data_IF_255783457582
#
_entry.id   IF_255783457582
#
_cell.length_a   1.000
_cell.length_b   1.000
_cell.length_c   1.000
_cell.angle_alpha   90.00
_cell.angle_beta   90.00
_cell.angle_gamma   90.00
#
_symmetry.space_group_name_H-M   'P 1'
#
loop_
_entity.id
_entity.type
_entity.pdbx_description
1 polymer ?
#
# COMPACT_ATOMS: atom_id res chain seq x y z
N UNK A 1 -13.05 8.08 3.16
CA UNK A 1 -12.04 8.13 3.64
C UNK A 1 -11.14 8.56 2.46
N UNK A 2 -10.64 9.47 2.68
CA UNK A 2 -8.90 9.46 1.70
C UNK A 2 -8.13 8.54 2.15
N UNK A 3 -7.61 7.42 1.46
CA UNK A 3 -6.52 6.85 1.97
C UNK A 3 -5.50 7.34 2.30
N UNK A 4 -5.17 7.33 3.29
CA UNK A 4 -4.35 8.07 4.04
C UNK A 4 -2.84 8.27 3.26
N UNK A 5 -2.82 9.61 2.58
CA UNK A 5 -1.18 9.99 1.48
C UNK A 5 -0.17 9.32 2.66
N UNK A 6 1.31 9.43 1.95
CA UNK A 6 2.39 8.97 2.57
C UNK A 6 2.72 9.41 3.87
N UNK A 7 2.50 8.77 4.53
CA UNK A 7 2.72 9.78 6.14
C UNK A 7 4.02 10.48 6.24
N UNK A 8 4.29 11.96 6.18
CA UNK A 8 5.53 12.33 6.36
C UNK A 8 6.45 11.61 7.20
N UNK A 9 6.77 10.59 6.43
CA UNK A 9 8.09 10.15 7.01
C UNK A 9 9.65 11.06 6.58
N UNK A 10 10.28 11.32 7.68
CA UNK A 10 11.00 12.17 7.58
C UNK A 10 12.15 11.86 6.91
N UNK A 11 11.99 10.64 5.85
CA UNK A 11 12.88 9.83 5.33
C UNK A 11 12.83 9.77 4.16
N UNK A 12 14.05 9.81 3.23
CA UNK A 12 13.82 9.49 1.97
C UNK A 12 13.31 8.54 1.87
N UNK A 13 12.19 8.36 0.46
CA UNK A 13 11.92 7.54 -0.33
C UNK A 13 12.70 7.19 -1.55
N UNK A 14 11.75 5.93 -2.54
CA UNK A 14 12.37 5.79 -4.07
C UNK A 14 12.77 6.91 -4.98
N UNK A 15 11.75 7.54 -4.60
CA UNK A 15 11.39 8.93 -5.44
C UNK A 15 12.19 9.76 -5.47
N UNK A 16 13.46 10.01 -4.46
CA UNK A 16 14.26 10.95 -3.99
C UNK A 16 15.50 10.55 -4.55
N UNK A 17 15.75 9.81 -5.70
CA UNK A 17 16.97 8.80 -6.16
C UNK A 17 16.42 9.26 -7.64
N UNK A 18 17.73 9.72 -8.13
CA UNK A 18 17.52 10.01 -9.84
C UNK A 18 18.21 8.89 -10.44
N UNK A 19 17.38 7.99 -11.45
CA UNK A 19 18.81 6.99 -11.86
C UNK A 19 18.99 7.21 -13.70
N UNK A 20 20.48 7.11 -13.57
CA UNK A 20 20.77 6.86 -14.74
C UNK A 20 21.24 5.64 -15.23
N UNK A 21 20.16 5.71 -16.02
CA UNK A 21 19.72 3.70 -17.15
C UNK A 21 20.95 3.60 -17.43
N UNK A 22 21.58 4.74 -18.30
CA UNK A 22 22.72 4.42 -19.33
C UNK A 22 24.31 4.12 -18.99
N UNK A 23 24.35 4.82 -17.34
CA UNK A 23 25.89 4.81 -16.94
C UNK A 23 25.38 3.40 -15.78
N UNK A 24 23.76 3.41 -15.52
CA UNK A 24 23.86 2.28 -14.54
C UNK A 24 24.08 2.56 -13.29
N UNK A 25 23.85 3.85 -12.74
CA UNK A 25 24.04 4.59 -11.66
C UNK A 25 22.23 5.37 -11.02
N UNK A 26 22.70 5.38 -9.63
CA UNK A 26 21.78 6.22 -9.26
C UNK A 26 22.12 7.27 -8.43
N UNK A 27 21.78 8.45 -8.61
CA UNK A 27 21.97 9.26 -7.86
C UNK A 27 21.26 9.65 -6.40
N UNK A 28 21.83 10.38 -5.47
CA UNK A 28 21.02 11.13 -4.36
C UNK A 28 20.75 11.88 -4.36
N UNK A 29 19.72 12.71 -3.45
CA UNK A 29 19.70 14.54 -3.26
C UNK A 29 21.02 15.12 -2.87
N UNK A 30 22.21 14.18 -2.81
CA UNK A 30 23.42 15.01 -1.87
C UNK A 30 24.47 15.05 -3.45
N UNK A 31 23.77 14.35 -4.24
CA UNK A 31 24.42 14.54 -5.49
C UNK A 31 25.51 13.22 -5.43
N UNK A 32 25.87 12.10 -4.51
CA UNK A 32 26.36 11.10 -4.54
C UNK A 32 25.77 10.02 -5.26
N UNK A 33 26.90 9.58 -6.09
CA UNK A 33 26.13 8.48 -7.04
C UNK A 33 26.90 7.11 -6.47
N UNK A 34 25.78 6.36 -6.88
CA UNK A 34 26.25 4.97 -6.38
C UNK A 34 27.17 3.85 -7.00
N UNK A 35 27.14 2.75 -6.33
CA UNK A 35 27.79 2.05 -7.68
C UNK A 35 27.03 0.97 -8.89
N UNK A 36 27.46 1.08 -9.54
CA UNK A 36 26.97 -0.21 -11.09
C UNK A 36 26.03 -1.09 -10.14
N UNK A 37 24.70 -0.79 -10.87
CA UNK A 37 23.81 -1.71 -10.43
C UNK A 37 24.09 -3.69 -11.24
N UNK A 38 23.42 -4.20 -9.77
CA UNK A 38 23.94 -5.59 -9.89
C UNK A 38 22.44 -6.03 -10.25
N UNK A 39 22.08 -6.97 -11.30
CA UNK A 39 20.91 -8.16 -10.91
C UNK A 39 21.25 -8.66 -9.99
N UNK A 40 19.37 -8.93 -9.54
CA UNK A 40 18.81 -9.95 -8.25
C UNK A 40 17.50 -10.42 -8.72
N UNK A 41 17.24 -11.48 -8.22
CA UNK A 41 16.02 -12.05 -7.81
C UNK A 41 15.38 -11.36 -6.53
N UNK A 42 14.18 -10.80 -6.47
CA UNK A 42 13.30 -10.37 -5.46
C UNK A 42 11.76 -11.37 -5.69
N UNK A 43 11.26 -11.90 -4.95
CA UNK A 43 9.96 -12.70 -5.14
C UNK A 43 10.18 -13.64 -6.24
N UNK A 44 11.01 -13.91 -6.94
CA UNK A 44 11.58 -14.73 -8.13
C UNK A 44 10.80 -14.17 -9.04
N UNK A 45 10.85 -12.16 -9.25
CA UNK A 45 11.26 -11.28 -10.35
C UNK A 45 12.37 -10.73 -10.45
N UNK A 46 13.10 -10.53 -11.81
CA UNK A 46 14.21 -9.79 -12.11
C UNK A 46 13.82 -7.99 -11.34
N UNK A 47 15.19 -7.70 -10.84
CA UNK A 47 15.62 -6.60 -10.15
C UNK A 47 16.83 -6.18 -9.87
N UNK A 48 17.11 -4.60 -9.90
CA UNK A 48 18.35 -4.16 -9.88
C UNK A 48 18.60 -3.89 -8.83
N UNK A 49 19.87 -4.32 -7.72
CA UNK A 49 20.52 -3.78 -6.60
C UNK A 49 21.19 -2.64 -6.91
N UNK A 50 21.06 -1.59 -6.31
CA UNK A 50 21.47 -0.75 -6.18
C UNK A 50 22.21 -0.17 -4.58
N UNK A 51 23.53 -0.29 -4.73
CA UNK A 51 24.11 0.10 -3.15
C UNK A 51 24.85 1.62 -3.26
N UNK A 52 24.93 2.32 -2.39
CA UNK A 52 25.77 3.50 -2.03
C UNK A 52 26.69 3.09 -1.43
N UNK A 53 28.18 3.98 -1.66
CA UNK A 53 29.24 4.35 -1.03
C UNK A 53 28.86 3.95 0.23
N UNK A 54 29.65 3.35 0.98
CA UNK A 54 28.95 2.92 2.56
C UNK A 54 29.91 4.07 3.13
N UNK A 55 31.17 4.51 2.99
CA UNK A 55 31.53 6.00 3.77
C UNK A 55 31.30 7.20 2.98
N UNK A 56 30.66 7.37 2.07
CA UNK A 56 29.85 8.39 1.43
C UNK A 56 28.55 8.41 2.47
N UNK A 57 27.64 7.36 2.69
CA UNK A 57 26.75 7.56 3.14
C UNK A 57 27.40 7.23 4.82
N UNK A 58 28.02 6.81 5.77
CA UNK A 58 28.38 7.32 6.70
C UNK A 58 28.68 8.48 7.11
N UNK A 59 29.71 9.30 6.10
CA UNK A 59 29.33 11.02 6.47
C UNK A 59 28.79 12.26 6.15
N UNK A 60 27.69 11.59 5.80
CA UNK A 60 26.20 12.22 5.11
C UNK A 60 25.42 12.50 6.25
N UNK A 61 25.20 13.73 6.60
CA UNK A 61 24.53 14.34 7.39
C UNK A 61 22.94 14.59 7.43
N UNK A 62 22.46 13.86 6.33
CA UNK A 62 20.86 13.52 6.32
C UNK A 62 21.06 12.03 6.38
N UNK A 63 22.19 11.35 7.22
CA UNK A 63 22.17 9.75 7.48
C UNK A 63 20.64 9.49 8.12
N UNK A 64 20.48 10.39 9.40
CA UNK A 64 19.45 9.49 10.38
C UNK A 64 18.47 9.72 9.26
N UNK A 65 18.10 10.30 8.76
CA UNK A 65 16.62 10.56 7.90
C UNK A 65 16.66 9.08 6.96
N UNK A 66 18.09 9.29 6.25
CA UNK A 66 18.39 8.50 4.68
C UNK A 66 18.27 6.89 5.08
N UNK A 67 19.09 6.19 6.02
CA UNK A 67 19.19 5.09 6.10
C UNK A 67 18.78 4.15 7.97
N UNK A 68 18.19 5.71 8.71
CA UNK A 68 18.35 5.68 9.74
C UNK A 68 19.18 5.15 10.89
N UNK A 69 19.23 5.05 12.34
CA UNK A 69 20.09 4.32 12.94
C UNK A 69 20.67 3.04 12.60
N UNK A 70 21.12 2.75 11.78
CA UNK A 70 22.05 1.58 11.56
C UNK A 70 23.07 1.53 11.53
N UNK A 71 23.90 0.58 11.69
CA UNK A 71 25.59 0.51 12.43
C UNK A 71 26.38 0.51 11.15
N UNK A 72 26.55 1.72 11.02
CA UNK A 72 27.37 2.28 9.44
C UNK A 72 26.85 1.44 7.98
N UNK A 73 25.30 0.97 7.87
CA UNK A 73 25.10 0.71 6.48
C UNK A 73 24.73 1.99 5.29
N UNK A 74 25.14 1.66 4.41
CA UNK A 74 24.72 2.55 3.12
C UNK A 74 23.48 2.58 3.15
N UNK A 75 22.62 2.92 2.44
CA UNK A 75 21.75 2.97 1.44
C UNK A 75 21.62 1.61 0.25
N UNK A 76 20.75 0.97 0.39
CA UNK A 76 20.30 0.16 -0.44
C UNK A 76 18.94 0.14 -0.76
N UNK A 77 18.58 0.36 -2.30
CA UNK A 77 17.96 0.32 -3.17
C UNK A 77 17.64 -0.81 -3.86
N UNK A 78 16.46 -0.70 -4.32
CA UNK A 78 16.17 -1.94 -5.55
C UNK A 78 15.11 -1.47 -6.47
N UNK A 79 15.41 -1.32 -7.33
CA UNK A 79 15.08 -1.05 -8.77
C UNK A 79 14.28 -2.28 -9.48
N UNK A 80 13.32 -1.60 -10.02
CA UNK A 80 12.73 -2.84 -10.99
C UNK A 80 13.92 -2.62 -12.64
N UNK A 81 13.52 -3.89 -13.69
CA UNK A 81 13.98 -3.22 -14.79
C UNK A 81 13.34 -1.63 -15.53
N UNK A 82 13.51 -1.10 -16.29
CA UNK A 82 13.70 0.04 -16.66
C UNK A 82 12.21 0.05 -17.67
N UNK A 83 11.50 -0.51 -18.00
CA UNK A 83 10.17 -0.03 -18.50
C UNK A 83 9.70 -0.52 -17.91
N UNK A 84 9.59 -1.38 -16.61
CA UNK A 84 8.66 -1.73 -15.64
C UNK A 84 9.07 -0.54 -14.59
N UNK A 85 9.98 -0.22 -14.59
CA UNK A 85 10.19 0.75 -13.37
C UNK A 85 9.50 2.00 -13.84
N UNK A 86 9.51 2.99 -15.26
CA UNK A 86 8.77 4.05 -15.78
C UNK A 86 7.76 3.70 -15.83
N UNK A 87 6.57 2.29 -16.31
CA UNK A 87 5.03 2.18 -16.18
C UNK A 87 5.27 2.77 -14.67
N UNK A 88 5.40 2.34 -13.54
CA UNK A 88 5.22 2.21 -12.02
C UNK A 88 5.08 3.14 -11.37
N UNK A 89 6.28 4.24 -11.97
CA UNK A 89 6.50 5.92 -11.95
C UNK A 89 5.57 6.46 -12.58
N UNK A 90 4.78 6.32 -13.59
CA UNK A 90 3.71 6.82 -13.91
C UNK A 90 2.12 6.37 -13.45
N UNK A 91 2.22 5.26 -13.39
CA UNK A 91 0.90 5.01 -12.78
C UNK A 91 0.75 5.63 -11.25
N UNK A 92 1.59 5.61 -10.78
CA UNK A 92 1.83 6.06 -9.27
C UNK A 92 1.42 7.71 -9.27
N UNK A 93 2.29 8.16 -10.29
CA UNK A 93 1.74 9.38 -10.65
C UNK A 93 0.55 10.19 -11.09
N UNK A 94 -0.18 9.47 -12.09
CA UNK A 94 -1.54 9.27 -12.18
C UNK A 94 -2.15 9.00 -10.85
N UNK A 95 -2.16 7.94 -10.01
CA UNK A 95 -3.08 8.08 -8.80
C UNK A 95 -3.31 9.27 -7.73
N UNK A 96 -2.91 9.86 -8.39
CA UNK A 96 -2.74 11.51 -7.12
C UNK A 96 -3.71 12.48 -8.14
N UNK A 97 -4.11 12.06 -8.98
CA UNK A 97 -4.75 12.34 -9.92
C UNK A 97 -6.68 12.38 -9.79
N UNK A 98 -7.42 13.29 -9.26
CA UNK A 98 -8.97 13.20 -9.38
C UNK A 98 -9.55 12.41 -10.09
N UNK A 99 -9.30 11.98 -11.29
CA UNK A 99 -10.30 11.60 -12.22
C UNK A 99 -9.68 9.77 -12.05
N UNK A 100 -8.48 9.90 -11.84
CA UNK A 100 -8.08 8.16 -11.43
C UNK A 100 -8.68 7.93 -10.35
N UNK A 101 -8.63 8.70 -8.99
CA UNK A 101 -9.25 8.12 -7.98
C UNK A 101 -10.81 8.12 -8.13
N UNK A 102 -11.47 8.75 -8.64
CA UNK A 102 -12.91 8.71 -9.00
C UNK A 102 -12.83 7.55 -9.73
N UNK A 103 -12.20 7.23 -10.61
CA UNK A 103 -12.28 6.08 -11.44
C UNK A 103 -12.06 4.17 -10.57
N UNK A 104 -11.09 4.97 -9.60
CA UNK A 104 -10.55 4.06 -9.05
C UNK A 104 -11.83 3.48 -7.56
N UNK A 105 -12.43 4.45 -7.10
CA UNK A 105 -13.77 4.60 -6.17
C UNK A 105 -14.46 3.40 -6.02
N UNK A 106 -14.90 3.01 -7.51
CA UNK A 106 -16.05 1.82 -7.90
C UNK A 106 -15.07 0.63 -7.22
N UNK A 107 -13.96 0.70 -8.03
CA UNK A 107 -13.02 -0.46 -7.50
C UNK A 107 -13.43 -0.61 -6.11
N UNK A 108 -12.65 0.19 -5.55
CA UNK A 108 -12.76 0.09 -4.00
C UNK A 108 -13.70 -0.01 -3.19
N UNK A 109 -15.07 0.11 -3.90
CA UNK A 109 -16.30 0.07 -3.21
C UNK A 109 -16.92 -1.96 -3.45
N UNK A 110 -16.17 -2.07 -4.47
CA UNK A 110 -16.48 -3.94 -4.81
C UNK A 110 -16.00 -4.32 -3.83
N UNK A 111 -14.14 -4.07 -3.84
CA UNK A 111 -13.30 -4.87 -2.87
C UNK A 111 -14.01 -4.68 -1.53
N UNK A 112 -14.06 -3.48 -0.57
CA UNK A 112 -14.96 -3.21 0.27
C UNK A 112 -16.32 -4.39 0.72
N UNK A 113 -17.41 -4.27 -0.70
CA UNK A 113 -18.28 -5.29 -0.63
C UNK A 113 -17.73 -6.66 -0.01
N UNK A 114 -17.04 -7.52 -1.11
CA UNK A 114 -16.41 -8.76 -0.84
C UNK A 114 -15.48 -8.55 0.56
N UNK A 115 -14.94 -7.26 1.20
CA UNK A 115 -13.88 -7.75 2.27
C UNK A 115 -15.17 -7.15 3.23
N UNK A 116 -16.34 -7.07 3.38
CA UNK A 116 -17.51 -7.32 4.10
C UNK A 116 -18.56 -8.46 4.58
N UNK A 117 -18.34 -8.91 3.14
CA UNK A 117 -19.17 -10.32 3.30
C UNK A 117 -18.19 -11.30 3.53
N UNK A 118 -16.73 -11.49 3.57
CA UNK A 118 -15.69 -12.29 3.93
C UNK A 118 -15.67 -11.83 5.76
N UNK A 119 -15.56 -11.38 6.16
CA UNK A 119 -15.16 -10.38 7.63
C UNK A 119 -16.58 -10.36 8.35
N UNK A 120 -17.83 -10.27 8.17
CA UNK A 120 -18.87 -9.98 8.89
C UNK A 120 -20.29 -11.46 8.36
N UNK A 121 -19.94 -11.77 7.42
CA UNK A 121 -20.87 -12.81 6.86
C UNK A 121 -19.94 -14.19 6.61
N UNK A 122 -18.93 -14.11 7.16
CA UNK A 122 -18.37 -15.98 6.73
C UNK A 122 -18.17 -16.57 5.11
N UNK A 123 -17.86 -15.41 4.32
CA UNK A 123 -18.88 -15.97 3.02
C UNK A 123 -17.70 -17.38 2.65
N UNK A 124 -16.39 -17.08 3.38
CA UNK A 124 -15.38 -18.09 3.17
C UNK A 124 -15.49 -19.80 3.62
N UNK A 125 -16.44 -19.47 4.57
CA UNK A 125 -16.87 -20.74 5.24
C UNK A 125 -18.22 -21.37 4.96
N UNK A 126 -18.34 -22.15 4.03
CA UNK A 126 -19.36 -22.89 3.87
C UNK A 126 -19.55 -24.17 4.33
N UNK A 127 -20.34 -24.56 4.85
CA UNK A 127 -20.85 -25.76 5.68
C UNK A 127 -21.52 -26.96 4.53
N UNK A 128 -21.49 -26.48 3.53
CA UNK A 128 -22.17 -27.20 2.39
C UNK A 128 -21.03 -27.90 1.41
N UNK A 129 -20.87 -28.65 0.96
CA UNK A 129 -19.87 -28.97 -0.20
C UNK A 129 -20.68 -29.07 -1.63
N UNK A 130 -19.92 -28.88 -2.69
CA UNK A 130 -20.30 -28.74 -3.73
C UNK A 130 -21.23 -27.31 -4.41
N UNK A 131 -20.31 -27.12 -5.81
CA UNK A 131 -20.70 -25.70 -5.99
C UNK A 131 -21.83 -25.53 -6.20
N UNK A 132 -22.80 -25.77 -6.45
CA UNK A 132 -24.41 -25.45 -6.36
C UNK A 132 -24.88 -25.11 -4.93
N UNK A 133 -24.52 -25.71 -4.02
CA UNK A 133 -25.14 -25.34 -2.59
C UNK A 133 -23.95 -24.42 -1.97
N UNK A 134 -22.90 -24.23 -2.19
CA UNK A 134 -21.81 -23.11 -1.99
C UNK A 134 -22.35 -21.51 -2.62
N UNK A 135 -23.26 -21.85 -4.13
CA UNK A 135 -23.24 -20.89 -4.76
C UNK A 135 -24.99 -20.50 -4.02
N UNK A 136 -25.69 -20.81 -3.57
CA UNK A 136 -26.67 -20.22 -2.87
C UNK A 136 -26.34 -19.69 -1.36
N UNK A 137 -25.78 -20.34 -0.73
CA UNK A 137 -25.10 -19.49 0.22
C UNK A 137 -24.48 -18.39 0.04
N UNK A 138 -23.94 -17.94 -0.93
CA UNK A 138 -22.82 -16.95 -1.52
C UNK A 138 -24.33 -15.68 -1.99
N UNK A 139 -25.55 -16.38 -2.47
CA UNK A 139 -26.34 -15.40 -2.95
C UNK A 139 -27.07 -14.66 -1.96
N UNK A 140 -27.13 -15.56 -0.75
CA UNK A 140 -28.16 -15.92 0.71
C UNK A 140 -27.32 -14.61 1.02
N UNK A 141 -25.89 -14.77 1.67
CA UNK A 141 -25.14 -13.36 2.36
C UNK A 141 -25.37 -12.47 1.54
N UNK A 142 -25.10 -12.53 0.32
CA UNK A 142 -25.21 -11.39 -0.39
C UNK A 142 -26.60 -10.14 -0.13
N UNK A 143 -27.84 -10.63 -0.38
CA UNK A 143 -28.64 -10.72 -0.27
C UNK A 143 -29.03 -9.87 1.40
N UNK A 144 -28.32 -10.68 2.08
CA UNK A 144 -28.16 -10.19 3.80
C UNK A 144 -27.31 -9.01 4.10
N UNK A 145 -26.52 -9.00 3.35
CA UNK A 145 -25.06 -7.93 3.77
C UNK A 145 -26.10 -6.84 2.81
N UNK A 146 -26.86 -6.87 1.76
CA UNK A 146 -27.57 -5.69 1.26
C UNK A 146 -29.06 -5.82 2.00
N UNK A 147 -29.49 -6.18 2.66
CA UNK A 147 -30.53 -6.17 3.92
C UNK A 147 -30.28 -4.81 5.20
N UNK A 148 -28.51 -5.15 5.77
CA UNK A 148 -27.88 -4.95 6.39
C UNK A 148 -27.65 -3.03 5.86
N UNK A 149 -26.92 -3.51 4.89
CA UNK A 149 -26.50 -1.84 4.48
C UNK A 149 -27.95 -1.07 4.07
N UNK A 150 -29.57 -1.41 3.55
CA UNK A 150 -30.52 -0.66 3.42
C UNK A 150 -30.81 -0.30 4.89
N UNK A 151 -30.93 -0.82 5.85
CA UNK A 151 -31.22 -0.70 6.97
C UNK A 151 -30.45 -0.05 7.46
N UNK A 152 -29.35 0.47 7.48
CA UNK A 152 -28.21 1.39 7.82
C UNK A 152 -28.05 2.60 7.38
N UNK A 153 -28.80 2.80 6.16
CA UNK A 153 -28.76 3.71 4.91
C UNK A 153 -30.66 4.93 5.17
N UNK A 154 -29.80 6.04 6.33
CA UNK A 154 -30.61 7.17 6.14
C UNK A 154 -31.01 7.75 5.51
N UNK A 155 -32.14 8.68 5.32
CA UNK A 155 -32.65 9.78 4.31
C UNK A 155 -31.22 10.39 4.19
N UNK A 156 -31.47 11.24 2.64
CA UNK A 156 -30.38 12.07 2.45
C UNK A 156 -30.73 13.51 3.17
N UNK A 157 -29.19 14.05 4.73
CA UNK A 157 -29.66 14.93 5.42
C UNK A 157 -30.33 14.51 6.75
N UNK A 158 -30.48 13.21 7.11
CA UNK A 158 -30.78 12.90 8.15
C UNK A 158 -29.25 11.96 8.78
N UNK A 159 -28.20 12.80 9.90
CA UNK A 159 -27.04 11.93 10.26
C UNK A 159 -27.80 10.99 11.78
N UNK A 160 -28.31 10.16 10.96
CA UNK A 160 -28.57 8.65 12.00
C UNK A 160 -27.47 8.51 12.78
N UNK A 161 -26.91 8.54 14.12
CA UNK A 161 -25.26 8.34 14.11
C UNK A 161 -25.06 7.21 13.62
N UNK A 162 -23.97 7.36 13.52
CA UNK A 162 -23.21 5.60 12.60
C UNK A 162 -22.95 4.49 14.00
N UNK A 163 -23.79 3.85 13.59
CA UNK A 163 -23.10 2.96 14.34
C UNK A 163 -21.87 2.43 14.59
N UNK A 164 -20.63 2.99 15.84
CA UNK A 164 -19.93 2.69 16.12
C UNK A 164 -19.16 1.53 15.52
N UNK A 165 -18.86 1.15 15.00
CA UNK A 165 -18.27 -0.49 14.63
C UNK A 165 -17.34 -0.28 15.90
N UNK A 166 -17.41 -1.58 16.65
CA UNK A 166 -16.53 -1.62 17.20
C UNK A 166 -15.19 -1.81 17.11
N UNK A 167 -14.26 -0.69 17.63
CA UNK A 167 -13.15 -0.68 17.26
C UNK A 167 -12.33 -1.91 17.28
N UNK A 168 -11.39 -2.09 15.95
CA UNK A 168 -10.84 -3.32 15.59
C UNK A 168 -9.70 -3.68 17.17
N UNK A 169 -9.66 -4.82 17.54
CA UNK A 169 -8.33 -5.34 18.06
C UNK A 169 -7.19 -4.64 18.17
N UNK A 170 -6.61 -4.09 16.68
CA UNK A 170 -5.89 -3.30 16.70
C UNK A 170 -6.03 -1.94 16.94
N UNK A 171 -6.91 -1.46 16.41
CA UNK A 171 -7.33 -0.11 17.15
C UNK A 171 -7.66 0.08 18.13
N UNK A 172 -7.81 -0.83 19.09
CA UNK A 172 -7.72 -0.46 20.70
C UNK A 172 -6.41 -1.25 21.41
N UNK A 173 -5.99 -2.04 20.80
CA UNK A 173 -4.26 -2.25 21.10
C UNK A 173 -3.22 -0.57 20.61
N UNK A 174 -3.92 -0.18 19.83
CA UNK A 174 -2.83 1.38 19.36
C UNK A 174 -3.22 2.46 20.17
N UNK A 175 -4.50 2.30 21.32
CA UNK A 175 -4.90 3.25 21.64
C UNK A 175 -4.62 2.99 23.24
N UNK A 176 -4.56 2.41 23.83
CA UNK A 176 -4.05 1.83 24.94
C UNK A 176 -2.46 1.45 24.91
N UNK A 177 -1.61 1.40 24.12
CA UNK A 177 -0.58 1.85 23.84
C UNK A 177 -0.14 3.42 23.63
N UNK A 178 -0.88 4.21 23.45
CA UNK A 178 -0.81 5.57 23.32
C UNK A 178 -0.97 6.69 24.83
N UNK A 179 -1.74 5.92 25.32
CA UNK A 179 -2.22 6.43 27.04
C UNK A 179 -0.95 6.24 27.74
#
# INVERSE_FOLDING_TARGET
>A
MPTPGPQDHPGFTKTDFIPDWQARTLTCLRHVTSHPWKPTLGDQHERLSVLFPKPACRACEDRLACTGNTDGRARHITLLPQRLQEIQTRVRSEQDTEPWQRNYAIRAGCEATVSETVHAHGLRHCRHHGIARTHVQHVLTAAGANIIRLSQSGPPGSELPARTRPASRFRQLCRDLSS
#
